data_IF_738922922574
#
_entry.id   IF_738922922574
#
_cell.length_a   1.000
_cell.length_b   1.000
_cell.length_c   1.000
_cell.angle_alpha   90.00
_cell.angle_beta   90.00
_cell.angle_gamma   90.00
#
_symmetry.space_group_name_H-M   'P 1'
#
loop_
_entity.id
_entity.type
_entity.pdbx_description
1 polymer ?
#
# COMPACT_ATOMS: atom_id res chain seq x y z
N UNK A 1 -2.05 8.04 1.36
CA UNK A 1 -2.59 8.43 2.78
C UNK A 1 -0.97 9.51 3.00
N UNK A 2 -1.74 10.53 2.87
CA UNK A 2 -0.61 11.32 3.62
C UNK A 2 -0.90 11.89 5.23
N UNK A 3 0.13 11.64 6.07
CA UNK A 3 -0.32 11.78 7.59
C UNK A 3 1.07 13.20 7.76
N UNK A 4 0.43 14.14 8.82
CA UNK A 4 0.85 15.00 9.50
C UNK A 4 1.94 14.37 10.22
N UNK A 5 2.91 13.53 10.01
CA UNK A 5 3.41 13.36 10.99
C UNK A 5 5.26 14.26 11.96
N UNK A 6 5.70 14.35 13.34
CA UNK A 6 6.87 14.79 13.34
C UNK A 6 7.57 13.75 12.38
N UNK A 7 8.72 13.83 11.52
CA UNK A 7 9.88 13.33 11.21
C UNK A 7 10.41 12.79 12.01
N UNK A 8 11.16 13.95 13.09
CA UNK A 8 11.96 13.62 14.01
C UNK A 8 11.47 12.61 15.59
N UNK A 9 10.04 12.74 15.76
CA UNK A 9 9.72 11.96 16.39
C UNK A 9 9.57 10.06 15.65
N UNK A 10 9.34 9.76 14.49
CA UNK A 10 8.89 8.92 13.99
C UNK A 10 9.96 8.12 13.54
N UNK A 11 11.14 9.23 12.76
CA UNK A 11 12.26 8.23 12.33
C UNK A 11 13.79 8.54 12.79
N UNK A 12 14.43 7.81 12.13
CA UNK A 12 15.85 7.83 12.45
C UNK A 12 16.46 9.49 11.96
N UNK A 13 15.68 10.00 11.28
CA UNK A 13 16.10 11.42 11.06
C UNK A 13 17.07 11.51 9.46
N UNK A 14 17.05 10.44 8.85
CA UNK A 14 17.51 9.91 7.40
C UNK A 14 16.44 9.90 6.08
N UNK A 15 16.52 10.21 5.27
CA UNK A 15 15.89 9.58 3.79
C UNK A 15 17.19 9.00 2.82
N UNK A 16 16.47 7.95 2.65
CA UNK A 16 16.71 6.53 1.97
C UNK A 16 16.53 7.04 0.49
N UNK A 17 17.45 6.05 -0.07
CA UNK A 17 16.81 5.33 -1.55
C UNK A 17 17.19 3.49 -1.42
N UNK A 18 16.68 3.15 -2.27
CA UNK A 18 16.36 1.71 -2.62
C UNK A 18 17.65 1.30 -2.46
N UNK A 19 19.01 1.68 -2.80
CA UNK A 19 20.35 1.27 -3.00
C UNK A 19 20.83 1.31 -1.25
N UNK A 20 19.96 2.07 -0.36
CA UNK A 20 21.24 2.20 1.18
C UNK A 20 20.74 1.54 1.96
N UNK A 21 21.37 0.91 2.66
CA UNK A 21 21.63 -0.08 4.11
C UNK A 21 20.62 0.64 5.06
N UNK A 22 19.88 0.07 5.64
CA UNK A 22 18.61 0.42 6.77
C UNK A 22 19.03 -0.52 7.89
N UNK A 23 18.51 -0.58 9.24
CA UNK A 23 18.39 -1.28 10.17
C UNK A 23 16.98 -2.26 10.23
N UNK A 24 16.88 -2.94 9.31
CA UNK A 24 15.36 -3.16 9.24
C UNK A 24 15.52 -5.00 9.27
N UNK A 25 16.24 -5.54 9.00
CA UNK A 25 16.18 -6.79 9.24
C UNK A 25 16.05 -7.72 10.15
N UNK A 26 15.18 -7.99 10.60
CA UNK A 26 14.96 -8.85 11.88
C UNK A 26 14.86 -10.50 11.33
N UNK A 27 15.48 -11.50 10.59
CA UNK A 27 15.31 -12.85 10.45
C UNK A 27 14.32 -13.10 9.89
N UNK A 28 13.66 -12.38 9.13
CA UNK A 28 12.43 -12.78 8.15
C UNK A 28 11.15 -12.68 8.89
N UNK A 29 11.19 -12.02 9.91
CA UNK A 29 10.07 -12.17 10.69
C UNK A 29 9.71 -13.45 11.57
N UNK A 30 10.19 -13.87 11.76
CA UNK A 30 10.10 -15.54 12.31
C UNK A 30 9.34 -15.30 13.50
N UNK A 31 8.22 -15.80 14.00
CA UNK A 31 7.34 -16.36 15.59
C UNK A 31 7.04 -14.64 15.38
N UNK A 32 6.97 -13.69 14.46
CA UNK A 32 6.28 -12.45 15.06
C UNK A 32 5.12 -12.24 13.96
N UNK A 33 4.04 -11.28 14.73
CA UNK A 33 2.79 -11.27 13.85
C UNK A 33 2.69 -9.57 14.66
N UNK A 34 4.03 -8.81 15.07
CA UNK A 34 3.49 -7.36 15.86
C UNK A 34 3.00 -6.21 14.66
N UNK A 35 3.16 -6.34 13.39
CA UNK A 35 2.48 -5.70 12.35
C UNK A 35 0.91 -6.43 11.66
N UNK A 36 0.93 -6.77 12.20
CA UNK A 36 -0.57 -7.51 11.64
C UNK A 36 -2.03 -7.96 12.51
N UNK A 37 -1.48 -6.62 13.69
CA UNK A 37 -2.20 -6.54 14.47
C UNK A 37 -2.14 -4.94 15.39
N UNK A 38 -3.45 -4.81 15.51
CA UNK A 38 -3.96 -3.25 15.40
C UNK A 38 -3.81 -2.43 14.55
N UNK A 39 -3.63 -2.81 13.40
CA UNK A 39 -3.05 -1.73 12.35
C UNK A 39 -4.34 -0.86 12.01
N UNK A 40 -5.78 -1.10 12.09
CA UNK A 40 -6.98 -0.48 11.98
C UNK A 40 -7.03 -0.06 10.32
N UNK A 41 -7.30 0.93 9.71
CA UNK A 41 -7.78 1.07 8.59
C UNK A 41 -6.66 1.77 8.18
N UNK A 42 -5.11 1.61 8.33
CA UNK A 42 -3.77 1.65 7.98
C UNK A 42 -3.27 1.25 6.65
N UNK A 43 -3.75 -0.10 6.31
CA UNK A 43 -3.24 -0.94 4.87
C UNK A 43 -3.94 -0.78 4.15
N UNK A 44 -4.36 0.44 3.56
CA UNK A 44 -4.35 1.01 2.01
C UNK A 44 -4.08 0.40 0.90
N UNK A 45 -5.23 -0.90 0.39
CA UNK A 45 -4.14 -1.21 -0.85
C UNK A 45 -4.27 -0.78 -1.93
N UNK A 46 -3.88 -0.37 -2.55
CA UNK A 46 -3.13 0.02 -4.49
C UNK A 46 -3.73 -0.92 -5.37
N UNK A 47 -4.09 -0.46 -6.72
CA UNK A 47 -4.71 -1.68 -7.78
C UNK A 47 -3.14 -2.87 -7.85
N UNK A 48 -2.14 -2.51 -8.13
CA UNK A 48 -1.19 -4.03 -7.85
C UNK A 48 -1.92 -4.89 -6.85
N UNK A 49 -1.97 -4.62 -5.30
CA UNK A 49 -1.93 -5.20 -4.50
C UNK A 49 -3.47 -5.57 -4.79
N UNK A 50 -4.15 -5.21 -5.29
CA UNK A 50 -5.54 -5.73 -5.60
C UNK A 50 -5.50 -7.19 -6.49
N UNK A 51 -4.95 -6.85 -7.68
CA UNK A 51 -4.54 -7.47 -8.87
C UNK A 51 -3.39 -8.68 -7.93
N UNK A 52 -2.37 -8.48 -7.45
CA UNK A 52 -1.98 -9.90 -6.86
C UNK A 52 -2.70 -10.94 -5.54
N UNK A 53 -3.70 -10.24 -5.09
CA UNK A 53 -4.36 -10.66 -4.14
C UNK A 53 -5.03 -11.88 -4.82
N UNK A 54 -6.09 -10.97 -6.26
CA UNK A 54 -6.73 -11.66 -7.01
C UNK A 54 -6.24 -12.76 -7.61
N UNK A 55 -4.97 -13.33 -8.24
CA UNK A 55 -4.09 -14.10 -9.05
C UNK A 55 -4.21 -15.01 -7.87
N UNK A 56 -3.38 -14.34 -6.87
CA UNK A 56 -2.76 -15.03 -5.66
C UNK A 56 -3.45 -16.37 -4.73
N UNK A 57 -5.22 -15.86 -4.53
CA UNK A 57 -6.08 -16.46 -4.04
C UNK A 57 -6.73 -17.04 -4.80
N UNK A 58 -6.80 -17.27 -5.94
CA UNK A 58 -7.79 -17.32 -7.23
C UNK A 58 -9.32 -16.26 -6.84
N UNK A 59 -9.48 -15.32 -6.57
CA UNK A 59 -10.36 -14.80 -6.52
C UNK A 59 -10.74 -13.46 -7.38
N UNK A 60 -11.49 -12.79 -7.31
CA UNK A 60 -12.12 -11.75 -7.49
C UNK A 60 -11.88 -10.62 -6.90
N UNK A 61 -12.10 -9.39 -7.06
CA UNK A 61 -12.48 -7.95 -6.18
C UNK A 61 -13.78 -8.45 -5.38
N UNK A 62 -14.86 -8.54 -5.96
CA UNK A 62 -16.23 -8.92 -4.71
C UNK A 62 -16.16 -10.32 -4.28
N UNK A 63 -15.08 -11.16 -4.60
CA UNK A 63 -14.39 -12.39 -3.54
C UNK A 63 -13.62 -12.29 -2.18
N UNK A 64 -12.78 -10.73 -2.66
CA UNK A 64 -11.66 -10.01 -1.40
C UNK A 64 -13.04 -9.57 -0.43
N UNK A 65 -13.89 -8.54 -0.51
CA UNK A 65 -14.94 -7.79 -0.23
C UNK A 65 -16.03 -9.09 0.91
N UNK A 66 -15.49 -10.23 1.00
CA UNK A 66 -16.90 -11.20 1.38
C UNK A 66 -16.05 -11.11 3.25
N UNK A 67 -14.96 -11.02 3.38
CA UNK A 67 -14.18 -11.03 4.32
C UNK A 67 -12.96 -10.55 4.55
N UNK A 68 -12.24 -10.08 3.59
CA UNK A 68 -10.49 -9.88 3.40
C UNK A 68 -10.41 -8.40 3.44
N UNK A 69 -11.11 -7.62 2.88
CA UNK A 69 -10.89 -6.29 2.43
C UNK A 69 -12.37 -5.46 2.52
N UNK A 70 -12.26 -4.39 2.76
CA UNK A 70 -13.31 -3.59 3.00
C UNK A 70 -13.27 -1.91 2.53
N UNK A 71 -13.87 -1.07 2.02
CA UNK A 71 -13.88 -0.10 1.62
C UNK A 71 -13.90 1.21 2.77
N UNK A 72 -12.95 2.31 2.58
CA UNK A 72 -12.59 3.28 3.54
C UNK A 72 -12.64 4.43 3.33
N UNK A 73 -13.14 5.42 3.40
CA UNK A 73 -12.47 7.39 3.06
C UNK A 73 -11.24 7.53 3.37
N UNK A 74 -10.29 7.01 2.28
CA UNK A 74 -8.95 7.88 2.43
C UNK A 74 -8.43 8.93 1.74
N UNK A 75 -8.40 10.11 2.63
CA UNK A 75 -7.84 11.30 2.04
C UNK A 75 -9.20 11.92 0.74
N UNK A 76 -10.16 11.83 1.24
CA UNK A 76 -11.79 12.18 0.45
C UNK A 76 -11.53 11.40 -0.64
N UNK A 77 -11.14 10.37 -1.01
CA UNK A 77 -11.13 9.46 -1.90
C UNK A 77 -11.42 7.84 -1.24
N UNK A 78 -12.71 6.63 -1.40
CA UNK A 78 -12.90 5.80 -1.30
C UNK A 78 -12.07 4.36 -1.81
N UNK A 79 -11.23 4.30 -1.08
CA UNK A 79 -9.95 3.09 -1.24
C UNK A 79 -10.24 1.63 -1.13
N UNK A 80 -9.99 0.33 -0.74
CA UNK A 80 -10.04 -0.61 -0.23
C UNK A 80 -8.37 -0.51 0.70
N UNK A 81 -8.96 -1.21 1.88
CA UNK A 81 -8.21 -1.28 2.52
C UNK A 81 -8.38 -2.87 3.34
N UNK A 82 -6.90 -3.59 3.89
CA UNK A 82 -7.25 -4.76 4.74
C UNK A 82 -8.15 -4.52 5.42
N UNK A 83 -8.94 -5.51 5.82
CA UNK A 83 -9.83 -6.05 6.71
C UNK A 83 -9.60 -6.13 8.31
N UNK A 84 -9.33 -5.59 9.07
CA UNK A 84 -8.51 -6.66 10.18
C UNK A 84 -10.25 -7.67 11.07
N UNK A 85 -9.84 -8.55 11.58
CA UNK A 85 -10.78 -9.70 12.45
C UNK A 85 -11.38 -8.64 13.14
N UNK A 86 -12.64 -8.88 13.41
CA UNK A 86 -13.40 -9.03 14.74
C UNK A 86 -13.03 -9.16 15.75
N UNK A 87 -12.23 -8.63 17.01
CA UNK A 87 -11.89 -8.92 18.46
C UNK A 87 -11.24 -8.56 19.26
N UNK A 88 -10.25 -8.94 20.36
CA UNK A 88 -9.94 -8.32 20.86
C UNK A 88 -8.58 -7.79 20.50
N UNK A 89 -7.78 -8.21 19.35
CA UNK A 89 -6.78 -8.26 18.94
C UNK A 89 -6.43 -7.76 17.47
N UNK A 90 -8.17 -7.42 17.41
CA UNK A 90 -7.68 -5.93 15.67
C UNK A 90 -6.66 -6.67 14.81
N UNK A 91 -6.68 -8.33 14.43
CA UNK A 91 -5.80 -8.97 13.45
C UNK A 91 -6.02 -8.77 12.26
N UNK A 92 -5.16 -8.78 11.25
CA UNK A 92 -5.21 -8.86 10.04
C UNK A 92 -5.98 -10.26 9.69
N UNK A 93 -6.77 -10.10 8.85
CA UNK A 93 -7.51 -10.86 8.13
C UNK A 93 -6.75 -12.64 7.62
N UNK A 94 -5.47 -12.31 7.14
CA UNK A 94 -4.85 -13.27 6.74
C UNK A 94 -3.57 -13.38 7.77
N UNK A 95 -3.86 -13.12 8.83
CA UNK A 95 -3.24 -13.86 9.91
C UNK A 95 -3.78 -15.25 10.58
N UNK A 96 -2.95 -16.24 10.17
CA UNK A 96 -2.98 -17.28 10.40
C UNK A 96 -3.23 -17.80 11.99
N UNK A 97 -3.40 -18.92 12.52
CA UNK A 97 -4.02 -19.58 14.18
C UNK A 97 -1.90 -19.54 14.14
N UNK A 98 -1.31 -19.98 13.77
CA UNK A 98 -0.07 -19.74 13.69
C UNK A 98 0.92 -18.75 14.32
N UNK A 99 0.32 -17.73 13.61
CA UNK A 99 0.58 -15.97 13.83
C UNK A 99 1.49 -15.72 12.47
N UNK A 100 1.05 -16.46 11.58
CA UNK A 100 2.09 -16.06 10.43
C UNK A 100 1.04 -15.67 9.17
N UNK A 101 1.78 -14.73 8.07
CA UNK A 101 0.73 -14.21 7.12
C UNK A 101 0.66 -15.09 6.41
N UNK A 102 -0.54 -15.54 6.02
CA UNK A 102 -0.93 -16.67 4.95
C UNK A 102 -0.76 -16.01 3.54
N UNK A 103 -0.73 -14.65 3.30
CA UNK A 103 -0.22 -14.13 2.05
C UNK A 103 0.84 -13.87 2.04
N UNK A 104 1.77 -14.65 2.77
CA UNK A 104 3.39 -13.51 2.67
C UNK A 104 4.15 -13.10 1.55
N UNK A 105 3.87 -14.57 0.36
CA UNK A 105 4.56 -13.96 -1.18
C UNK A 105 3.96 -13.81 -1.77
N UNK A 106 2.93 -12.82 -1.72
CA UNK A 106 1.95 -11.96 -2.31
C UNK A 106 1.67 -10.78 -1.62
N UNK A 107 2.07 -10.65 -0.48
CA UNK A 107 1.12 -9.71 0.66
C UNK A 107 1.47 -8.06 0.23
N UNK A 108 0.30 -7.05 -0.16
CA UNK A 108 0.42 -5.84 -0.33
C UNK A 108 1.40 -5.40 0.03
N UNK A 109 2.17 -3.78 -1.09
CA UNK A 109 3.20 -3.23 -0.64
C UNK A 109 3.65 -2.56 0.66
N UNK A 110 2.39 -2.02 0.84
CA UNK A 110 2.48 -1.26 2.45
C UNK A 110 3.49 -2.27 3.32
N UNK A 111 2.65 -4.02 3.19
CA UNK A 111 3.27 -4.58 4.55
C UNK A 111 4.55 -5.03 3.87
N UNK A 112 5.09 -4.91 2.77
CA UNK A 112 6.36 -5.39 2.31
C UNK A 112 7.31 -4.27 2.75
N UNK A 113 6.94 -3.15 3.06
CA UNK A 113 7.42 -1.62 2.83
C UNK A 113 7.88 -1.52 4.85
N UNK A 114 7.01 -2.27 5.38
CA UNK A 114 7.38 -1.79 7.33
C UNK A 114 8.45 -2.93 7.35
N UNK A 115 9.20 -1.79 8.44
CA UNK A 115 8.81 -0.44 9.15
C UNK A 115 9.80 0.61 8.51
N UNK A 116 9.75 0.85 6.67
CA UNK A 116 10.06 1.68 6.66
C UNK A 116 8.49 2.96 6.01
N UNK A 117 8.92 3.79 5.76
CA UNK A 117 7.53 4.78 5.49
C UNK A 117 8.31 5.24 4.00
N UNK A 118 7.14 6.26 3.45
CA UNK A 118 7.31 6.99 1.90
C UNK A 118 7.08 8.54 2.30
N UNK A 119 8.63 8.82 2.15
CA UNK A 119 8.16 10.40 2.55
C UNK A 119 8.36 11.38 1.30
N UNK A 120 7.23 11.65 0.81
CA UNK A 120 7.21 12.05 -0.97
C UNK A 120 7.05 13.45 -1.22
N UNK A 121 7.90 13.94 -1.86
CA UNK A 121 8.60 15.23 -2.17
C UNK A 121 8.82 15.59 -3.60
N UNK A 122 7.87 16.84 -4.41
CA UNK A 122 8.85 17.29 -5.63
C UNK A 122 8.56 16.03 -6.82
N UNK A 123 7.48 15.56 -6.71
CA UNK A 123 7.33 14.27 -7.29
C UNK A 123 7.89 13.29 -7.54
N UNK A 124 8.29 12.95 -6.21
CA UNK A 124 9.39 11.95 -6.17
C UNK A 124 9.12 11.58 -4.67
N UNK A 125 10.19 10.15 -4.44
CA UNK A 125 9.26 9.99 -3.00
C UNK A 125 11.32 9.95 -2.19
N UNK A 126 11.29 9.78 -1.23
CA UNK A 126 12.43 8.65 -0.56
C UNK A 126 11.81 7.86 0.92
N UNK A 127 12.55 7.11 1.21
CA UNK A 127 12.56 6.54 2.49
C UNK A 127 12.93 6.59 3.34
N UNK A 128 11.89 6.40 4.52
CA UNK A 128 12.47 6.92 5.38
C UNK A 128 12.45 5.50 6.79
N UNK A 129 13.05 5.09 8.02
CA UNK A 129 12.77 3.97 8.57
C UNK A 129 11.72 4.80 9.66
N UNK A 130 10.76 4.07 9.92
CA UNK A 130 9.98 4.16 11.38
C UNK A 130 10.31 3.67 12.67
N UNK A 131 11.35 4.63 13.59
CA UNK A 131 11.82 3.30 14.37
C UNK A 131 11.26 2.63 15.63
N UNK A 132 10.02 3.56 16.14
CA UNK A 132 9.32 3.09 17.10
C UNK A 132 8.23 1.58 16.39
N UNK A 133 7.81 1.10 15.81
CA UNK A 133 6.93 0.36 14.56
C UNK A 133 7.08 -1.13 15.07
N UNK A 134 8.40 -1.67 14.68
CA UNK A 134 9.12 -2.69 14.58
C UNK A 134 9.56 -2.97 16.06
N UNK A 135 8.68 -3.88 16.87
CA UNK A 135 9.61 -4.18 17.89
C UNK A 135 10.49 -5.19 18.20
N UNK A 136 11.13 -5.69 17.14
CA UNK A 136 11.78 -6.94 16.89
C UNK A 136 13.35 -6.16 17.22
N UNK A 137 14.18 -6.73 18.32
CA UNK A 137 15.35 -6.36 19.01
C UNK A 137 16.50 -6.64 17.95
N UNK A 138 17.49 -6.19 17.98
CA UNK A 138 18.99 -6.70 17.41
C UNK A 138 18.60 -6.66 15.90
N UNK A 139 18.05 -5.94 14.84
CA UNK A 139 18.25 -5.55 13.87
C UNK A 139 19.34 -5.17 13.24
N UNK A 140 19.36 -6.28 11.85
CA UNK A 140 20.53 -6.03 11.10
C UNK A 140 20.62 -4.76 9.85
N UNK A 141 21.60 -4.45 9.43
CA UNK A 141 21.49 -3.83 8.32
C UNK A 141 21.04 -4.36 6.70
N UNK A 142 20.33 -4.40 6.22
CA UNK A 142 19.77 -4.59 4.95
C UNK A 142 19.98 -3.35 3.47
N UNK A 143 20.03 -4.04 2.74
CA UNK A 143 19.56 -2.77 1.43
C UNK A 143 18.28 -2.88 1.40
N UNK A 144 17.69 -1.52 0.84
CA UNK A 144 16.50 -1.41 1.00
C UNK A 144 15.66 -2.33 -0.39
N UNK A 145 16.37 -2.04 -0.67
CA UNK A 145 15.53 -3.20 -2.24
C UNK A 145 15.54 -4.74 -1.90
N UNK A 146 16.46 -5.40 -1.62
CA UNK A 146 16.26 -6.11 -0.62
C UNK A 146 15.24 -6.98 0.32
N UNK A 147 15.02 -5.94 1.05
CA UNK A 147 14.38 -5.65 2.62
C UNK A 147 12.54 -5.64 1.73
N UNK A 148 12.69 -4.77 0.26
CA UNK A 148 11.27 -4.39 -0.35
C UNK A 148 10.66 -5.93 -1.10
N UNK A 149 11.59 -6.49 -1.26
CA UNK A 149 11.72 -8.02 -2.19
C UNK A 149 10.68 -8.02 -2.89
N UNK A 150 10.68 -6.92 -4.31
CA UNK A 150 9.65 -6.30 -5.55
C UNK A 150 10.31 -6.31 -6.25
N UNK A 151 9.95 -7.44 -7.54
CA UNK A 151 10.58 -8.03 -8.81
C UNK A 151 10.12 -6.14 -9.41
N UNK A 152 11.39 -5.92 -10.30
CA UNK A 152 11.22 -4.71 -11.00
C UNK A 152 11.18 -3.32 -10.08
N UNK A 153 11.79 -3.18 -9.08
CA UNK A 153 11.63 -2.12 -8.37
C UNK A 153 11.40 -0.89 -8.15
N UNK A 154 12.48 -0.50 -9.77
CA UNK A 154 12.34 0.80 -10.14
C UNK A 154 11.09 1.00 -11.14
N UNK A 155 10.15 -0.05 -11.82
CA UNK A 155 9.20 -0.03 -12.66
C UNK A 155 7.72 0.39 -10.94
N UNK A 156 8.21 -0.48 -10.38
CA UNK A 156 7.13 -0.21 -8.87
C UNK A 156 7.80 0.92 -7.91
N UNK A 157 8.75 1.93 -7.84
CA UNK A 157 8.85 2.87 -7.45
C UNK A 157 8.03 3.89 -8.44
N UNK A 158 8.38 4.06 -9.72
CA UNK A 158 7.49 4.70 -10.45
C UNK A 158 6.14 4.71 -10.50
N UNK A 159 5.25 3.26 -10.29
CA UNK A 159 4.02 3.20 -10.47
C UNK A 159 3.48 3.72 -9.22
N UNK A 160 4.31 3.64 -7.87
CA UNK A 160 3.94 4.07 -6.69
C UNK A 160 3.88 5.74 -6.30
N UNK A 161 4.65 6.33 -6.54
CA UNK A 161 4.84 7.67 -7.31
C UNK A 161 3.51 8.15 -8.08
N UNK A 162 2.96 8.09 -8.87
CA UNK A 162 2.75 8.01 -10.12
C UNK A 162 0.66 7.95 -9.60
N UNK A 163 1.01 7.21 -8.61
CA UNK A 163 -0.22 6.24 -8.55
C UNK A 163 -0.54 7.29 -6.97
N UNK A 164 0.11 8.18 -6.07
CA UNK A 164 0.27 8.77 -5.03
C UNK A 164 -0.25 9.73 -4.94
N UNK A 165 0.54 10.81 -6.63
CA UNK A 165 0.59 11.72 -6.88
C UNK A 165 -0.72 12.05 -7.91
N UNK A 166 -1.44 11.19 -8.21
CA UNK A 166 -2.82 10.93 -8.88
C UNK A 166 -4.13 11.08 -7.68
N UNK A 167 -3.52 10.22 -6.47
CA UNK A 167 -4.83 10.30 -5.18
C UNK A 167 -4.56 12.05 -4.97
N UNK A 168 -3.84 12.22 -4.58
CA UNK A 168 -3.47 13.59 -4.23
C UNK A 168 -3.87 14.72 -5.02
N UNK A 169 -4.12 14.83 -6.53
CA UNK A 169 -4.94 15.38 -7.44
C UNK A 169 -5.98 15.64 -7.03
N UNK A 170 -6.72 14.47 -7.05
CA UNK A 170 -7.89 13.62 -6.73
C UNK A 170 -8.43 14.65 -5.63
N UNK A 171 -7.74 14.11 -4.38
CA UNK A 171 -7.99 14.67 -3.03
C UNK A 171 -8.41 16.63 -3.43
N UNK A 172 -7.09 17.06 -3.86
CA UNK A 172 -7.34 18.76 -4.54
C UNK A 172 -8.98 19.07 -5.38
N UNK A 173 -8.84 17.92 -6.16
CA UNK A 173 -9.98 18.43 -6.88
C UNK A 173 -11.35 18.21 -5.56
N UNK A 174 -11.64 16.98 -5.09
CA UNK A 174 -12.28 16.94 -4.36
C UNK A 174 -12.61 18.07 -2.94
N UNK A 175 -11.65 18.40 -2.41
CA UNK A 175 -11.45 19.51 -1.42
C UNK A 175 -11.87 20.97 -2.04
N UNK A 176 -11.83 20.98 -3.82
CA UNK A 176 -12.68 22.09 -4.25
C UNK A 176 -13.51 21.80 -4.83
N UNK A 177 -14.26 20.74 -4.84
CA UNK A 177 -15.91 20.30 -5.31
C UNK A 177 -16.31 18.81 -4.26
N UNK A 178 -16.69 19.28 -3.30
CA UNK A 178 -16.87 17.99 -2.39
C UNK A 178 -18.47 17.39 -2.66
N UNK A 179 -18.91 17.74 -3.87
CA UNK A 179 -20.41 17.08 -4.11
C UNK A 179 -19.54 16.30 -5.46
N UNK A 180 -18.32 16.11 -6.01
CA UNK A 180 -17.62 15.23 -7.24
C UNK A 180 -17.34 14.19 -6.63
N UNK A 181 -17.26 14.12 -5.14
CA UNK A 181 -16.25 12.83 -3.85
C UNK A 181 -17.26 12.02 -4.58
N UNK A 182 -18.27 11.05 -4.38
CA UNK A 182 -19.13 10.41 -5.22
C UNK A 182 -18.82 9.65 -6.18
N UNK A 183 -18.58 10.56 -7.38
CA UNK A 183 -18.85 10.17 -8.54
C UNK A 183 -16.92 9.89 -8.71
N UNK A 184 -16.22 10.58 -8.81
CA UNK A 184 -14.61 10.41 -8.36
C UNK A 184 -14.27 9.24 -7.88
N UNK A 185 -14.51 8.76 -6.63
CA UNK A 185 -14.50 7.59 -5.92
C UNK A 185 -14.85 6.67 -6.61
N UNK A 186 -16.34 6.49 -7.41
CA UNK A 186 -17.40 5.54 -8.00
C UNK A 186 -15.84 5.28 -9.42
N UNK A 187 -15.90 6.33 -9.87
CA UNK A 187 -14.81 5.63 -11.28
C UNK A 187 -13.61 5.04 -10.62
N UNK A 188 -12.58 6.12 -10.02
CA UNK A 188 -11.68 5.00 -9.16
C UNK A 188 -11.90 3.89 -9.05
N UNK A 189 -12.93 3.14 -8.12
CA UNK A 189 -13.24 2.04 -8.01
C UNK A 189 -13.21 0.99 -9.48
N UNK A 190 -13.94 1.30 -10.11
CA UNK A 190 -14.30 0.75 -11.31
C UNK A 190 -13.19 0.54 -12.12
N UNK A 191 -12.41 1.91 -12.39
CA UNK A 191 -11.40 1.75 -13.56
C UNK A 191 -10.09 0.88 -12.95
N UNK A 192 -10.06 0.86 -11.60
CA UNK A 192 -8.67 0.71 -10.90
C UNK A 192 -8.68 -0.50 -10.02
N UNK A 193 -9.71 -1.44 -9.72
CA UNK A 193 -10.16 -1.90 -8.72
C UNK A 193 -11.37 -3.27 -9.23
N UNK A 194 -12.30 -2.56 -9.58
CA UNK A 194 -13.17 -3.65 -10.03
C UNK A 194 -13.07 -4.13 -11.31
N UNK A 195 -12.84 -3.34 -12.67
CA UNK A 195 -12.24 -4.32 -13.76
C UNK A 195 -10.95 -4.80 -13.50
N UNK A 196 -11.12 -5.91 -13.70
CA UNK A 196 -9.72 -7.13 -13.50
C UNK A 196 -8.67 -6.25 -14.52
N UNK A 197 -7.25 -7.26 -14.10
CA UNK A 197 -6.33 -6.58 -15.05
C UNK A 197 -5.87 -8.04 -15.67
N UNK A 198 -5.69 -8.31 -16.68
CA UNK A 198 -4.87 -9.74 -17.45
C UNK A 198 -4.15 -9.94 -16.82
N UNK A 199 -4.06 -11.15 -16.08
CA UNK A 199 -3.18 -11.96 -15.79
C UNK A 199 -2.24 -12.43 -16.33
N UNK A 200 -2.34 -12.50 -17.84
CA UNK A 200 -1.36 -13.14 -18.73
C UNK A 200 -0.48 -11.52 -19.23
N UNK A 201 -1.22 -10.54 -19.07
CA UNK A 201 -0.31 -9.15 -19.50
C UNK A 201 0.47 -8.72 -18.65
N UNK A 202 1.32 -7.78 -19.12
CA UNK A 202 1.86 -6.78 -18.22
C UNK A 202 1.18 -5.95 -17.10
N UNK A 203 1.03 -6.08 -15.98
CA UNK A 203 -0.30 -4.84 -15.19
C UNK A 203 0.31 -2.85 -15.56
N UNK A 204 2.11 -2.97 -15.24
CA UNK A 204 1.76 -1.34 -15.80
C UNK A 204 1.43 -1.17 -17.12
N UNK A 205 1.29 -1.90 -17.63
CA UNK A 205 1.28 -0.82 -18.94
C UNK A 205 0.06 -0.78 -19.11
N UNK A 206 -0.92 -1.99 -18.51
CA UNK A 206 -2.58 -1.88 -18.50
C UNK A 206 -2.93 -0.35 -17.78
N UNK A 207 -2.04 -0.86 -16.61
CA UNK A 207 -2.63 0.59 -15.26
C UNK A 207 -1.86 1.65 -15.98
N UNK A 208 -1.02 2.22 -16.52
CA UNK A 208 -1.01 3.40 -17.43
C UNK A 208 -1.63 3.69 -18.58
N UNK A 209 -2.46 2.69 -19.07
CA UNK A 209 -3.18 3.02 -20.10
C UNK A 209 -4.91 3.79 -19.10
N UNK A 210 -4.93 2.51 -18.08
CA UNK A 210 -6.11 3.41 -17.12
C UNK A 210 -5.81 4.75 -16.66
N UNK A 211 -4.60 5.42 -16.23
CA UNK A 211 -3.66 6.24 -15.51
C UNK A 211 -4.21 7.20 -16.74
N UNK A 212 -3.75 7.47 -17.88
CA UNK A 212 -4.06 8.43 -18.63
C UNK A 212 -5.37 8.33 -19.52
N UNK A 213 -6.24 7.50 -19.28
CA UNK A 213 -7.60 7.68 -19.51
C UNK A 213 -8.41 8.34 -18.40
N UNK A 214 -8.09 7.88 -17.38
CA UNK A 214 -8.86 8.41 -16.12
C UNK A 214 -8.45 10.13 -15.68
N UNK A 215 -6.94 10.51 -16.02
CA UNK A 215 -6.57 11.98 -15.87
C UNK A 215 -7.32 13.11 -16.99
N UNK A 216 -7.62 12.00 -18.56
CA UNK A 216 -8.20 12.84 -19.44
C UNK A 216 -9.18 13.27 -19.19
N UNK A 217 -9.95 12.41 -18.65
CA UNK A 217 -11.52 12.69 -18.64
C UNK A 217 -12.09 13.64 -17.12
N UNK A 218 -10.58 14.09 -16.07
CA UNK A 218 -10.92 14.54 -15.49
C UNK A 218 -10.40 16.21 -15.32
N UNK A 219 -9.47 15.97 -16.44
CA UNK A 219 -9.15 17.35 -17.27
C UNK A 219 -7.63 18.14 -16.15
N UNK A 220 -7.09 16.29 -15.76
CA UNK A 220 -6.18 16.30 -14.61
C UNK A 220 -4.51 16.55 -15.77
#
# INVERSE_FOLDING_TARGET
MERNIDMKEVSDGRLYTSNDLVKADCGGCEGCSACCQGMGESIVLDPLDIHRLCCGLHTDFNGLMVDKIELQIVDSVILPNLKMASGNTEACSFLNPEGRCSIHAFRPGICRLFPLGRFYENGSFKYFLQVHECPKPNKTKVKIRKWLDTPDLKRYETYICDWHYYLRDLKTRIEAHPEQMKGISMDVLQKFYLTPYDSTADFYTEFYERLKNAKKQLTL
#
